data_IF_063881987905
#
_entry.id   IF_063881987905
#
_cell.length_a   1.000
_cell.length_b   1.000
_cell.length_c   1.000
_cell.angle_alpha   90.00
_cell.angle_beta   90.00
_cell.angle_gamma   90.00
#
_symmetry.space_group_name_H-M   'P 1'
#
loop_
_entity.id
_entity.type
_entity.pdbx_description
1 polymer ?
#
# COMPACT_ATOMS: atom_id res chain seq x y z
N UNK A 1 7.59 -11.64 22.52
CA UNK A 1 7.87 -10.85 20.61
C UNK A 1 7.01 -10.61 19.47
N UNK A 2 6.03 -9.63 19.93
CA UNK A 2 4.62 -9.63 18.78
C UNK A 2 4.79 -8.12 18.50
N UNK A 3 4.55 -7.18 19.85
CA UNK A 3 4.96 -6.16 18.78
C UNK A 3 5.12 -5.46 17.57
N UNK A 4 6.70 -5.66 17.87
CA UNK A 4 7.87 -5.13 16.42
C UNK A 4 7.24 -5.61 14.89
N UNK A 5 6.67 -7.07 14.91
CA UNK A 5 5.95 -7.62 13.99
C UNK A 5 4.87 -7.20 13.53
N UNK A 6 3.71 -7.03 14.33
CA UNK A 6 3.01 -5.60 13.95
C UNK A 6 2.73 -4.44 13.93
N UNK A 7 3.61 -3.84 14.12
CA UNK A 7 3.98 -2.22 13.87
C UNK A 7 4.50 -2.06 12.51
N UNK A 8 5.94 -3.48 12.26
CA UNK A 8 5.92 -3.74 11.07
C UNK A 8 5.59 -3.58 9.76
N UNK A 9 4.38 -4.47 9.95
CA UNK A 9 2.99 -4.86 9.19
C UNK A 9 2.53 -3.47 8.68
N UNK A 10 2.28 -2.59 10.16
CA UNK A 10 1.27 -1.56 9.99
C UNK A 10 2.48 0.20 9.21
N UNK A 11 3.10 -0.36 9.25
CA UNK A 11 4.34 0.40 8.75
C UNK A 11 4.08 0.13 7.22
N UNK A 12 4.56 -1.18 6.67
CA UNK A 12 4.48 -1.27 5.35
C UNK A 12 3.15 -1.53 5.01
N UNK A 13 1.95 -1.30 5.71
CA UNK A 13 0.33 -1.01 5.04
C UNK A 13 0.59 0.66 4.85
N UNK A 14 1.07 1.12 5.76
CA UNK A 14 0.94 2.76 5.65
C UNK A 14 1.83 3.42 4.18
N UNK A 15 2.86 2.64 4.23
CA UNK A 15 3.70 3.15 3.41
C UNK A 15 3.35 2.70 1.59
N UNK A 16 2.28 1.78 1.81
CA UNK A 16 1.78 1.19 0.48
C UNK A 16 0.87 2.36 -0.02
N UNK A 17 -0.35 2.65 1.15
CA UNK A 17 -1.11 3.19 0.83
C UNK A 17 -0.75 4.65 0.54
N UNK A 18 0.60 5.30 1.22
CA UNK A 18 0.63 6.23 1.08
C UNK A 18 0.92 6.82 -0.77
N UNK A 19 1.94 5.64 -1.12
CA UNK A 19 2.52 5.47 -2.35
C UNK A 19 1.44 5.63 -3.37
N UNK A 20 0.69 4.53 -2.95
CA UNK A 20 -0.65 4.49 -3.95
C UNK A 20 -1.57 5.81 -4.29
N UNK A 21 -1.76 6.51 -3.43
CA UNK A 21 -2.15 8.07 -3.22
C UNK A 21 -1.35 9.27 -3.50
N UNK A 22 0.03 9.12 -3.31
CA UNK A 22 1.11 9.72 -4.07
C UNK A 22 0.87 9.87 -6.22
N UNK A 23 0.84 8.51 -6.14
CA UNK A 23 0.61 8.43 -7.25
C UNK A 23 -0.87 8.39 -8.15
N UNK A 24 -1.70 8.54 -7.39
CA UNK A 24 -3.25 9.06 -7.90
C UNK A 24 -3.57 7.77 -8.51
N UNK A 25 -3.32 6.44 -8.16
CA UNK A 25 -3.99 5.33 -8.35
C UNK A 25 -5.51 5.27 -6.98
N UNK A 26 -4.88 5.54 -6.12
CA UNK A 26 -6.35 5.88 -4.72
C UNK A 26 -6.65 6.91 -4.65
N UNK A 27 -7.60 7.72 -4.32
CA UNK A 27 -8.12 8.87 -3.83
C UNK A 27 -8.58 8.44 -1.83
N UNK A 28 -8.02 9.27 -1.06
CA UNK A 28 -8.39 8.82 0.27
C UNK A 28 -9.54 9.03 0.48
N UNK A 29 -11.09 9.26 -0.30
CA UNK A 29 -12.07 9.18 -0.06
C UNK A 29 -12.25 7.41 -0.39
N UNK A 30 -11.42 6.67 -1.55
CA UNK A 30 -11.26 5.53 -1.66
C UNK A 30 -11.70 4.36 -0.15
N UNK A 31 -12.90 4.24 -0.39
CA UNK A 31 -13.13 3.00 0.57
C UNK A 31 -12.33 1.94 0.47
N UNK A 32 -12.23 1.45 -0.64
CA UNK A 32 -11.76 0.20 -0.82
C UNK A 32 -10.08 0.48 -0.85
N UNK A 33 -9.28 1.11 -0.72
CA UNK A 33 -7.63 1.54 0.36
C UNK A 33 -7.86 1.02 1.05
N UNK A 34 -8.76 1.01 1.98
CA UNK A 34 -8.81 0.65 3.50
C UNK A 34 -8.91 -0.91 3.52
N UNK A 35 -9.56 -1.51 2.85
CA UNK A 35 -10.16 -2.79 2.66
C UNK A 35 -9.18 -3.77 2.26
N UNK A 36 -8.25 -2.94 1.33
CA UNK A 36 -6.95 -3.84 1.07
C UNK A 36 -6.32 -4.54 2.29
N UNK A 37 -5.72 -5.98 2.01
CA UNK A 37 -4.94 -6.54 2.64
C UNK A 37 -3.50 -5.69 2.32
N UNK A 38 -2.08 -5.91 3.47
CA UNK A 38 -0.97 -5.69 3.20
C UNK A 38 -0.63 -6.21 1.11
N UNK A 39 -0.55 -7.53 1.32
CA UNK A 39 -0.35 -8.41 0.43
C UNK A 39 -0.60 -7.71 -1.39
N UNK A 40 -2.59 -7.22 -0.99
CA UNK A 40 -2.85 -6.55 -1.85
C UNK A 40 -2.28 -5.26 -2.53
N UNK A 41 -1.98 -4.65 -1.19
CA UNK A 41 -1.61 -3.01 -1.56
C UNK A 41 0.14 -3.09 -2.14
N UNK A 42 1.01 -4.37 -1.83
CA UNK A 42 1.86 -4.31 -2.40
C UNK A 42 2.00 -4.90 -4.02
N UNK A 43 1.44 -6.28 -4.21
CA UNK A 43 1.17 -6.18 -5.76
C UNK A 43 0.84 -4.90 -6.41
N UNK A 44 -0.41 -4.42 -6.30
CA UNK A 44 -0.67 -3.17 -6.77
C UNK A 44 0.56 -2.21 -7.19
N UNK A 45 1.41 -2.21 -6.18
CA UNK A 45 2.50 -1.20 -5.40
C UNK A 45 3.75 -1.33 -6.62
N UNK A 46 4.00 -2.94 -6.69
CA UNK A 46 4.69 -3.55 -7.42
C UNK A 46 4.59 -3.53 -8.77
N UNK A 47 3.55 -3.75 -9.37
CA UNK A 47 2.61 -3.39 -10.54
C UNK A 47 2.54 -1.97 -11.69
N UNK A 48 2.55 -1.18 -10.42
CA UNK A 48 3.25 0.24 -10.73
C UNK A 48 4.05 0.66 -10.88
N UNK A 49 4.95 0.34 -10.39
CA UNK A 49 6.51 0.06 -10.55
C UNK A 49 7.09 -0.42 -11.68
N UNK A 50 6.19 -1.20 -11.89
CA UNK A 50 6.79 -1.64 -13.34
C UNK A 50 6.21 -1.16 -14.32
N UNK A 51 5.12 -0.77 -14.56
CA UNK A 51 4.58 0.05 -15.24
C UNK A 51 5.03 1.65 -15.73
N UNK A 52 5.36 2.11 -14.66
CA UNK A 52 6.34 3.48 -14.52
C UNK A 52 7.65 3.30 -15.31
N UNK A 53 8.29 2.13 -15.39
CA UNK A 53 9.49 2.53 -15.73
C UNK A 53 9.63 1.48 -17.49
N UNK A 54 8.72 1.85 -18.26
CA UNK A 54 8.22 1.64 -19.87
C UNK A 54 8.10 3.03 -19.85
#
# INVERSE_FOLDING_TARGET
MSKLLREAIKKKKQFYMKRLLEAGIYKESDLRLYQLTLSELQQIYQSYQSQKSN
#
